data_IF_468749865875
#
_entry.id   IF_468749865875
#
_cell.length_a   1.000
_cell.length_b   1.000
_cell.length_c   1.000
_cell.angle_alpha   90.00
_cell.angle_beta   90.00
_cell.angle_gamma   90.00
#
_symmetry.space_group_name_H-M   'P 1'
#
loop_
_entity.id
_entity.type
_entity.pdbx_description
1 polymer ?
#
# COMPACT_ATOMS: atom_id res chain seq x y z
N UNK A 1 -39.66 68.65 -28.93
CA UNK A 1 -39.34 66.81 -28.81
C UNK A 1 -38.37 66.79 -28.44
N UNK A 2 -38.19 66.00 -27.43
CA UNK A 2 -37.36 65.85 -26.35
C UNK A 2 -36.77 64.65 -26.38
N UNK A 3 -35.72 64.12 -26.72
CA UNK A 3 -35.39 63.08 -26.68
C UNK A 3 -34.74 62.22 -25.75
N UNK A 4 -35.20 61.28 -24.98
CA UNK A 4 -34.96 60.78 -23.48
C UNK A 4 -33.39 59.26 -24.48
N UNK A 5 -32.62 59.79 -23.68
CA UNK A 5 -31.83 58.96 -23.95
C UNK A 5 -31.72 57.54 -22.44
N UNK A 6 -31.93 56.47 -22.57
CA UNK A 6 -31.93 55.79 -21.68
C UNK A 6 -30.46 55.04 -21.83
N UNK A 7 -29.85 55.02 -20.72
CA UNK A 7 -28.78 54.45 -20.60
C UNK A 7 -28.64 52.87 -19.86
N UNK A 8 -28.48 51.85 -20.57
CA UNK A 8 -28.92 50.51 -19.73
C UNK A 8 -26.80 50.15 -19.41
N UNK A 9 -27.41 50.10 -17.96
CA UNK A 9 -26.61 49.58 -16.98
C UNK A 9 -26.58 48.02 -16.97
N UNK A 10 -25.57 47.45 -17.60
CA UNK A 10 -25.32 46.10 -17.92
C UNK A 10 -24.96 46.09 -16.41
N UNK A 11 -25.48 44.81 -15.50
CA UNK A 11 -24.67 44.35 -14.32
C UNK A 11 -23.19 43.74 -14.69
N UNK A 12 -22.14 43.56 -13.99
CA UNK A 12 -21.28 42.99 -14.51
C UNK A 12 -21.20 41.99 -13.56
N UNK A 13 -21.50 41.22 -14.07
CA UNK A 13 -21.14 39.39 -12.85
C UNK A 13 -20.09 38.91 -13.17
N UNK A 14 -19.29 39.50 -11.79
CA UNK A 14 -17.79 39.33 -11.83
C UNK A 14 -18.05 37.70 -11.19
N UNK A 15 -17.94 36.78 -12.42
CA UNK A 15 -17.37 35.46 -12.11
C UNK A 15 -16.56 35.45 -11.07
N UNK A 16 -16.47 34.92 -10.17
CA UNK A 16 -15.87 34.84 -9.01
C UNK A 16 -14.28 33.17 -9.42
N UNK A 17 -13.82 33.18 -10.07
CA UNK A 17 -13.37 31.63 -10.77
C UNK A 17 -12.50 31.27 -9.63
N UNK A 18 -13.59 30.67 -8.31
CA UNK A 18 -12.59 29.73 -7.80
C UNK A 18 -11.63 28.79 -8.75
N UNK A 19 -10.72 29.40 -8.70
CA UNK A 19 -9.45 28.34 -8.86
C UNK A 19 -9.68 27.16 -7.94
N UNK A 20 -9.86 26.17 -8.02
CA UNK A 20 -9.68 24.92 -7.74
C UNK A 20 -8.37 25.03 -8.09
N UNK A 21 -7.58 25.39 -6.80
CA UNK A 21 -6.06 25.34 -6.58
C UNK A 21 -5.83 23.73 -6.57
N UNK A 22 -5.38 22.98 -7.56
CA UNK A 22 -5.10 21.74 -7.12
C UNK A 22 -4.27 21.46 -5.88
N UNK A 23 -4.96 20.72 -5.49
CA UNK A 23 -4.59 20.29 -3.59
C UNK A 23 -2.55 19.88 -3.60
N UNK A 24 -1.92 20.62 -3.84
CA UNK A 24 -0.67 20.47 -3.56
C UNK A 24 0.18 19.61 -2.21
N UNK A 25 0.71 18.41 -2.60
CA UNK A 25 1.21 17.96 -2.05
C UNK A 25 2.84 18.14 -1.82
N UNK A 26 3.23 19.61 -2.37
CA UNK A 26 4.55 19.88 -1.69
C UNK A 26 4.81 20.77 -0.43
N UNK A 27 6.20 19.75 -0.12
CA UNK A 27 6.79 20.31 1.35
C UNK A 27 6.22 19.16 1.60
N UNK A 28 5.17 17.98 1.79
CA UNK A 28 4.57 16.89 2.60
C UNK A 28 5.38 15.99 2.57
N UNK A 29 6.10 15.17 3.89
CA UNK A 29 6.96 14.49 3.88
C UNK A 29 6.30 12.82 3.78
N UNK A 30 6.13 11.97 2.74
CA UNK A 30 5.95 10.56 2.52
C UNK A 30 6.71 9.66 2.79
N UNK A 31 6.77 8.70 3.31
CA UNK A 31 7.22 7.19 3.41
C UNK A 31 6.53 6.54 2.93
N UNK A 32 6.74 5.56 2.22
CA UNK A 32 6.44 4.24 1.14
C UNK A 32 6.90 3.46 1.88
N UNK A 33 6.31 2.24 3.09
CA UNK A 33 6.82 1.53 3.37
C UNK A 33 6.53 0.03 2.56
N UNK A 34 7.27 -0.53 2.29
CA UNK A 34 7.35 -1.78 1.34
C UNK A 34 6.59 -3.22 2.15
N UNK A 35 5.91 -4.35 1.51
CA UNK A 35 5.38 -5.50 1.85
C UNK A 35 6.95 -6.33 2.01
N UNK A 36 6.51 -7.90 2.32
CA UNK A 36 7.78 -8.73 2.09
C UNK A 36 8.50 -9.05 0.61
N UNK A 37 9.53 -9.12 0.88
CA UNK A 37 10.25 -9.41 0.02
C UNK A 37 10.59 -7.54 -0.50
N UNK A 38 10.34 -6.87 -0.32
CA UNK A 38 10.24 -5.70 -0.99
C UNK A 38 11.83 -4.80 -0.38
N UNK A 39 12.39 -3.95 -0.98
CA UNK A 39 13.92 -3.41 -0.66
C UNK A 39 13.45 -2.30 -0.56
N UNK A 40 14.85 -1.26 -0.55
CA UNK A 40 15.10 -0.05 -0.29
C UNK A 40 15.11 0.62 -2.24
N UNK A 41 14.61 1.06 -3.09
CA UNK A 41 14.63 1.33 -3.78
C UNK A 41 15.51 2.87 -4.01
N UNK A 42 16.25 3.38 -3.49
CA UNK A 42 17.64 4.03 -3.74
C UNK A 42 18.72 2.98 -4.22
N UNK A 43 18.42 1.36 -3.59
CA UNK A 43 19.23 0.71 -4.50
C UNK A 43 18.91 0.03 -5.11
N UNK A 44 17.50 -0.47 -4.91
CA UNK A 44 17.41 -1.43 -6.21
C UNK A 44 17.54 -3.28 -6.09
N UNK A 45 16.73 -3.73 -7.53
CA UNK A 45 17.39 -5.46 -7.29
C UNK A 45 18.37 -5.26 -8.51
N UNK A 46 19.64 -5.49 -8.78
CA UNK A 46 20.20 -6.28 -10.21
C UNK A 46 20.91 -4.57 -10.54
N UNK A 47 21.28 -4.14 -9.66
CA UNK A 47 22.00 -3.01 -9.30
C UNK A 47 21.06 -1.48 -10.04
N UNK A 48 20.33 -1.60 -9.13
CA UNK A 48 18.95 -0.41 -9.30
C UNK A 48 18.49 -0.58 -10.71
N UNK A 49 18.24 -1.73 -11.75
CA UNK A 49 17.59 -1.98 -12.59
C UNK A 49 15.97 -2.13 -12.16
N UNK A 50 15.45 -2.72 -11.13
CA UNK A 50 14.48 -3.18 -10.56
C UNK A 50 13.73 -2.46 -9.43
N UNK A 51 13.00 -1.63 -9.23
CA UNK A 51 12.31 -0.75 -7.70
C UNK A 51 10.75 -1.23 -7.52
N UNK A 52 10.81 -1.79 -6.30
CA UNK A 52 10.00 -2.29 -5.62
C UNK A 52 8.41 -1.30 -5.60
N UNK A 53 8.40 -0.04 -6.06
CA UNK A 53 7.53 1.39 -6.32
C UNK A 53 7.69 1.99 -7.68
N UNK A 54 8.17 1.20 -9.01
CA UNK A 54 8.18 1.19 -10.10
C UNK A 54 7.68 2.58 -10.42
N UNK A 55 9.06 3.59 -9.91
CA UNK A 55 9.07 4.77 -10.44
C UNK A 55 8.00 6.09 -9.59
N UNK A 56 7.35 5.48 -8.64
CA UNK A 56 6.13 6.32 -7.91
C UNK A 56 6.49 7.44 -6.40
N UNK A 57 7.88 6.83 -6.23
CA UNK A 57 8.60 7.82 -5.57
C UNK A 57 9.22 9.05 -6.13
N UNK A 58 9.69 8.85 -7.81
CA UNK A 58 9.99 9.86 -8.18
C UNK A 58 9.08 10.68 -8.43
N UNK A 59 7.70 10.17 -9.40
CA UNK A 59 6.94 10.81 -9.57
C UNK A 59 5.87 11.91 -8.17
N UNK A 60 6.04 11.30 -7.17
CA UNK A 60 5.38 11.59 -6.02
C UNK A 60 6.36 13.01 -5.81
N UNK A 61 7.87 12.95 -5.66
CA UNK A 61 8.86 13.84 -5.37
C UNK A 61 8.53 15.20 -6.84
N UNK A 62 8.09 14.85 -7.86
CA UNK A 62 8.05 15.69 -9.07
C UNK A 62 6.93 16.39 -9.13
N UNK A 63 6.04 16.31 -7.78
CA UNK A 63 4.87 16.66 -7.40
C UNK A 63 5.13 17.64 -6.45
N UNK A 64 6.36 17.53 -5.74
CA UNK A 64 6.96 18.43 -4.63
C UNK A 64 6.58 17.86 -3.76
N UNK A 65 6.69 16.59 -3.06
CA UNK A 65 6.65 16.08 -1.82
C UNK A 65 8.18 16.00 -1.45
N UNK A 66 8.51 15.45 -0.33
CA UNK A 66 9.68 14.86 0.07
C UNK A 66 9.43 13.72 0.39
N UNK A 67 10.14 12.47 -0.50
CA UNK A 67 9.95 11.01 -0.62
C UNK A 67 10.50 10.42 0.17
N UNK A 68 10.37 9.08 1.05
CA UNK A 68 11.65 8.36 1.33
C UNK A 68 10.86 6.90 1.00
N UNK A 69 11.76 5.75 0.93
CA UNK A 69 11.56 4.37 0.59
C UNK A 69 12.42 3.61 1.37
N UNK A 70 12.19 4.04 2.34
CA UNK A 70 13.06 2.71 3.65
C UNK A 70 13.18 1.81 3.11
N UNK A 71 13.77 1.06 2.92
CA UNK A 71 14.46 -0.92 3.04
C UNK A 71 14.43 -1.05 4.58
N UNK A 72 13.44 -2.50 4.91
CA UNK A 72 13.89 -3.48 5.74
C UNK A 72 13.92 -4.89 5.41
N UNK A 73 13.73 -5.63 6.55
CA UNK A 73 14.29 -7.12 5.92
C UNK A 73 13.09 -6.84 5.06
N UNK A 74 13.49 -8.04 4.02
CA UNK A 74 12.95 -8.70 2.89
C UNK A 74 11.86 -9.44 3.85
N UNK A 75 12.15 -10.32 4.74
CA UNK A 75 11.85 -11.03 5.46
C UNK A 75 12.43 -11.22 7.27
N UNK A 76 10.98 -10.87 7.59
CA UNK A 76 11.23 -10.84 8.95
C UNK A 76 9.76 -10.51 9.85
N UNK A 77 9.20 -10.36 11.15
CA UNK A 77 8.31 -9.83 11.45
C UNK A 77 8.01 -8.70 11.73
N UNK A 78 7.05 -7.89 12.44
CA UNK A 78 6.46 -6.53 12.41
C UNK A 78 7.56 -6.08 13.36
N UNK A 79 7.55 -6.39 14.72
CA UNK A 79 8.67 -5.53 15.28
C UNK A 79 10.13 -5.16 15.14
N UNK A 80 10.64 -6.07 14.24
CA UNK A 80 12.21 -6.01 13.83
C UNK A 80 11.96 -5.15 12.52
N UNK A 81 11.19 -5.27 11.42
CA UNK A 81 10.80 -4.44 10.46
C UNK A 81 10.78 -3.01 10.83
N UNK A 82 9.76 -2.86 12.11
CA UNK A 82 9.36 -1.32 12.62
C UNK A 82 10.03 -0.92 13.11
N UNK A 83 11.03 -1.52 13.57
CA UNK A 83 12.27 -1.12 14.44
C UNK A 83 13.39 -0.58 13.29
N UNK A 84 13.46 -0.88 12.10
CA UNK A 84 14.13 -0.66 10.95
C UNK A 84 13.54 0.70 10.39
N UNK A 85 12.30 0.90 10.35
CA UNK A 85 12.00 2.13 9.63
C UNK A 85 11.97 2.73 10.73
N UNK A 86 11.66 3.15 11.71
CA UNK A 86 11.73 3.61 13.04
C UNK A 86 13.28 4.08 13.12
N UNK A 87 14.42 3.52 12.79
CA UNK A 87 15.55 3.98 13.35
C UNK A 87 16.45 5.15 11.56
N UNK A 88 15.69 4.51 10.53
CA UNK A 88 15.41 5.41 9.66
C UNK A 88 15.08 6.36 8.98
N UNK A 89 14.04 6.54 10.41
CA UNK A 89 12.80 7.98 10.07
C UNK A 89 13.94 8.81 10.91
N UNK A 90 14.31 8.35 11.73
CA UNK A 90 15.37 8.92 13.36
C UNK A 90 16.52 10.13 12.62
N UNK A 91 16.90 9.39 11.81
CA UNK A 91 17.77 10.40 10.67
C UNK A 91 17.23 10.93 9.44
N UNK A 92 16.29 10.60 8.65
CA UNK A 92 15.86 11.04 8.13
C UNK A 92 15.03 12.24 8.01
N UNK A 93 13.98 12.34 8.99
CA UNK A 93 13.14 12.81 9.22
C UNK A 93 13.81 14.68 9.73
N UNK A 94 14.70 14.55 10.66
CA UNK A 94 15.71 16.03 10.56
C UNK A 94 16.04 16.44 9.50
N UNK A 95 17.02 15.40 8.81
CA UNK A 95 17.46 15.98 7.35
C UNK A 95 16.88 16.57 6.63
N UNK A 96 15.56 15.91 6.44
CA UNK A 96 14.72 16.14 5.33
C UNK A 96 13.48 18.10 6.31
N UNK A 97 13.67 17.79 6.96
CA UNK A 97 13.01 18.93 7.86
C UNK A 97 11.08 18.96 7.99
N UNK A 98 11.22 17.63 8.26
CA UNK A 98 10.39 17.04 8.33
C UNK A 98 9.54 17.01 9.95
N UNK A 99 8.64 17.58 10.34
CA UNK A 99 8.49 17.48 11.83
C UNK A 99 7.35 16.48 12.40
N UNK A 100 6.23 15.86 11.02
CA UNK A 100 5.61 14.62 10.89
C UNK A 100 5.82 14.07 9.17
N UNK A 101 5.38 13.22 9.44
CA UNK A 101 4.97 12.22 8.04
C UNK A 101 3.96 11.42 7.77
N UNK A 102 3.48 11.00 6.30
CA UNK A 102 2.65 10.58 5.83
C UNK A 102 3.19 9.33 5.81
N UNK A 103 2.37 7.86 6.29
CA UNK A 103 3.10 7.03 6.14
C UNK A 103 2.25 6.19 5.20
N UNK A 104 2.95 5.61 4.04
CA UNK A 104 1.89 4.56 2.59
C UNK A 104 2.46 3.36 3.02
N UNK A 105 2.01 2.60 3.38
CA UNK A 105 2.21 1.00 3.85
C UNK A 105 1.57 0.10 2.70
N UNK A 106 2.09 -0.47 2.06
CA UNK A 106 2.17 -1.91 0.95
C UNK A 106 1.70 -2.72 1.44
N UNK A 107 0.83 -3.94 1.28
CA UNK A 107 0.83 -5.06 1.88
C UNK A 107 1.27 -5.19 3.26
N UNK A 108 2.46 -6.22 3.99
CA UNK A 108 2.82 -6.19 5.33
C UNK A 108 3.38 -4.72 5.99
N UNK A 109 3.68 -4.06 4.63
CA UNK A 109 4.26 -2.77 5.07
C UNK A 109 3.25 -1.54 6.01
N UNK A 110 1.63 -1.78 5.70
CA UNK A 110 0.29 -1.52 6.29
C UNK A 110 0.11 -1.56 7.96
N UNK A 111 1.29 -3.10 8.07
CA UNK A 111 0.79 -3.96 9.57
C UNK A 111 2.10 -2.78 10.02
N UNK A 112 3.31 -3.04 9.12
CA UNK A 112 4.77 -2.60 9.95
C UNK A 112 4.23 -0.95 10.35
N UNK A 113 3.35 -0.31 9.41
CA UNK A 113 3.29 1.45 9.80
C UNK A 113 2.38 1.13 11.08
N UNK A 114 1.11 0.34 11.30
CA UNK A 114 0.54 0.51 12.45
C UNK A 114 1.37 0.52 13.70
N UNK A 115 1.77 -1.11 13.69
CA UNK A 115 3.28 -1.14 14.51
C UNK A 115 4.09 -0.35 15.05
N UNK A 116 4.26 0.52 14.16
CA UNK A 116 5.43 1.86 14.57
C UNK A 116 4.96 2.48 15.00
N UNK A 117 3.57 2.28 14.68
CA UNK A 117 3.05 4.01 15.52
C UNK A 117 2.61 3.65 16.92
N UNK A 118 1.98 2.19 17.16
CA UNK A 118 1.07 2.01 18.46
C UNK A 118 2.61 1.86 19.00
N UNK A 119 2.48 0.27 18.96
CA UNK A 119 3.87 -0.64 20.19
C UNK A 119 5.15 -0.07 19.87
N UNK A 120 5.54 0.74 18.85
CA UNK A 120 6.84 1.51 18.77
C UNK A 120 6.96 2.99 19.52
N UNK A 121 5.38 3.22 19.79
CA UNK A 121 5.12 4.80 20.45
C UNK A 121 5.60 5.88 19.35
N UNK A 122 5.62 5.88 18.16
CA UNK A 122 5.84 6.57 16.97
C UNK A 122 5.11 7.92 16.71
N UNK A 123 3.69 7.62 17.23
CA UNK A 123 2.19 8.19 17.19
C UNK A 123 2.75 9.99 16.97
N UNK A 124 3.45 10.31 17.58
CA UNK A 124 3.59 11.94 17.72
C UNK A 124 4.61 12.50 16.54
N UNK A 125 4.94 11.39 15.73
CA UNK A 125 5.85 11.69 14.64
C UNK A 125 5.11 11.45 13.28
N UNK A 126 3.90 11.13 13.48
CA UNK A 126 3.10 10.98 12.48
C UNK A 126 1.51 11.23 12.03
N UNK A 127 1.15 11.66 10.95
CA UNK A 127 0.10 12.77 10.95
C UNK A 127 -1.07 11.41 10.07
N UNK A 128 -0.98 10.64 9.67
CA UNK A 128 -1.91 9.37 8.51
C UNK A 128 -0.96 8.39 8.68
N UNK A 129 -1.50 7.12 8.79
CA UNK A 129 -1.48 5.84 7.94
C UNK A 129 -2.24 5.71 6.83
N UNK A 130 -1.82 5.28 5.32
CA UNK A 130 -2.79 4.66 4.49
C UNK A 130 -1.73 3.97 3.78
N UNK A 131 -2.89 2.64 4.34
CA UNK A 131 -2.60 0.97 3.79
C UNK A 131 -2.98 0.53 2.63
N UNK A 132 -1.99 0.51 1.66
CA UNK A 132 -2.60 -0.04 0.33
C UNK A 132 -2.54 -1.58 0.30
N UNK A 133 -3.29 -2.19 0.01
CA UNK A 133 -3.71 -4.25 -0.43
C UNK A 133 -3.23 -4.67 1.31
N UNK A 134 -3.34 -4.21 2.51
CA UNK A 134 -2.59 -4.48 3.31
C UNK A 134 -3.66 -5.34 4.05
N UNK A 135 -2.88 -6.76 4.57
CA UNK A 135 -3.87 -7.76 5.09
C UNK A 135 -3.65 -7.71 7.08
N UNK A 136 -5.07 -7.27 7.10
CA UNK A 136 -5.23 -6.29 8.51
C UNK A 136 -5.87 -7.48 8.90
N UNK A 137 -6.90 -8.44 8.39
CA UNK A 137 -7.52 -10.09 8.84
C UNK A 137 -6.64 -11.12 8.83
N UNK A 138 -5.35 -10.89 8.05
CA UNK A 138 -4.42 -11.86 7.56
C UNK A 138 -4.55 -12.19 5.87
N UNK A 139 -3.79 -13.11 5.73
CA UNK A 139 -3.68 -13.57 4.68
C UNK A 139 -3.86 -15.34 4.46
N UNK A 140 -4.82 -15.44 4.50
CA UNK A 140 -5.51 -16.72 4.45
C UNK A 140 -4.47 -18.02 3.83
N UNK A 141 -3.56 -17.21 2.53
CA UNK A 141 -2.57 -18.28 2.17
C UNK A 141 -1.61 -18.51 3.09
N UNK A 142 -1.04 -17.70 3.85
CA UNK A 142 0.00 -17.91 4.56
C UNK A 142 -0.39 -19.06 5.62
N UNK A 143 -1.58 -19.50 6.11
CA UNK A 143 -2.11 -20.25 6.67
C UNK A 143 -1.85 -21.76 6.46
N UNK A 144 -2.13 -21.46 5.02
CA UNK A 144 -2.07 -22.88 4.05
C UNK A 144 -0.92 -23.05 4.11
N UNK A 145 -0.07 -22.33 3.54
CA UNK A 145 1.58 -22.29 3.08
C UNK A 145 2.25 -23.04 4.64
N UNK A 146 1.92 -22.61 5.70
CA UNK A 146 2.46 -22.97 7.08
C UNK A 146 1.63 -24.15 7.24
N UNK A 147 1.17 -24.75 6.77
CA UNK A 147 0.54 -26.13 6.77
C UNK A 147 -1.02 -25.59 8.32
N UNK A 148 -1.76 -24.58 8.41
CA UNK A 148 -2.65 -24.51 9.43
C UNK A 148 -3.38 -25.04 8.84
N UNK A 149 -4.10 -25.08 8.13
CA UNK A 149 -5.36 -25.41 7.20
C UNK A 149 -5.78 -26.36 6.83
N UNK A 150 -6.51 -27.36 6.08
CA UNK A 150 -6.81 -28.80 6.01
C UNK A 150 -6.12 -29.40 4.74
N UNK A 151 -5.29 -30.17 4.48
CA UNK A 151 -4.63 -31.08 3.87
C UNK A 151 -4.86 -31.06 2.73
N UNK A 152 -5.93 -31.04 2.09
CA UNK A 152 -6.57 -31.27 0.42
C UNK A 152 -6.05 -29.52 0.15
N UNK A 153 -5.68 -28.52 1.42
CA UNK A 153 -5.12 -27.22 0.31
C UNK A 153 -3.82 -27.19 0.06
N UNK A 154 -3.16 -28.18 0.88
CA UNK A 154 -1.70 -28.58 0.64
C UNK A 154 -0.85 -28.34 -0.63
N UNK A 155 -1.41 -29.02 -1.93
CA UNK A 155 -0.71 -29.43 -2.79
C UNK A 155 -0.66 -27.67 -3.71
N UNK A 156 -1.09 -26.59 -2.94
CA UNK A 156 -0.85 -25.38 -3.42
C UNK A 156 0.37 -24.34 -2.87
N UNK A 157 0.34 -25.09 -1.66
CA UNK A 157 1.64 -24.68 -0.59
C UNK A 157 2.63 -24.80 -1.14
N UNK A 158 2.86 -26.23 -1.95
CA UNK A 158 4.36 -26.19 -2.68
C UNK A 158 4.83 -25.01 -3.49
N UNK A 159 3.63 -24.22 -4.68
CA UNK A 159 3.43 -23.53 -5.50
C UNK A 159 4.25 -22.32 -4.87
N UNK A 160 3.15 -21.77 -3.96
CA UNK A 160 3.91 -20.76 -3.18
C UNK A 160 4.98 -20.52 -2.45
N UNK A 161 5.06 -21.72 -1.95
CA UNK A 161 6.27 -21.53 -1.46
C UNK A 161 7.84 -21.70 -2.09
N UNK A 162 7.35 -22.15 -3.15
CA UNK A 162 8.41 -22.31 -4.66
C UNK A 162 8.74 -21.12 -5.18
N UNK A 163 7.83 -19.89 -5.36
CA UNK A 163 7.95 -18.83 -5.48
C UNK A 163 8.31 -18.15 -4.82
N UNK A 164 7.97 -17.74 -3.31
CA UNK A 164 8.86 -17.08 -2.20
C UNK A 164 10.12 -17.60 -2.44
N UNK A 165 10.30 -18.72 -2.72
CA UNK A 165 11.94 -19.42 -2.15
C UNK A 165 12.54 -18.62 -3.57
N UNK A 166 12.42 -18.20 -4.35
CA UNK A 166 12.94 -17.62 -5.87
C UNK A 166 13.05 -16.22 -5.70
N UNK A 167 12.00 -15.27 -5.17
CA UNK A 167 12.15 -14.26 -4.73
C UNK A 167 12.75 -13.59 -3.22
N UNK A 168 13.96 -14.65 -2.72
CA UNK A 168 13.97 -14.08 -0.89
C UNK A 168 15.52 -13.44 -1.61
N UNK A 169 14.96 -12.01 -1.22
CA UNK A 169 16.50 -11.29 -1.71
C UNK A 169 17.44 -11.19 -0.08
N UNK A 170 18.45 -10.73 0.05
CA UNK A 170 19.15 -10.95 1.22
C UNK A 170 19.95 -9.26 0.57
N UNK A 171 19.79 -8.20 1.69
CA UNK A 171 20.22 -7.10 1.61
C UNK A 171 21.08 -6.48 2.99
N UNK A 172 21.72 -7.46 3.77
CA UNK A 172 22.64 -7.93 4.67
C UNK A 172 22.12 -7.75 5.83
N UNK A 173 20.74 -7.18 5.59
CA UNK A 173 19.51 -7.27 6.96
C UNK A 173 19.40 -8.99 7.69
N UNK A 174 18.48 -8.70 8.75
CA UNK A 174 18.55 -10.30 9.58
C UNK A 174 17.31 -10.65 8.54
N UNK A 175 17.26 -11.72 8.38
CA UNK A 175 16.19 -12.63 7.87
C UNK A 175 15.40 -13.73 8.49
N UNK A 176 14.00 -13.68 8.54
CA UNK A 176 13.50 -14.72 9.22
C UNK A 176 12.33 -15.03 8.65
N UNK A 177 12.15 -16.14 7.48
CA UNK A 177 11.07 -16.69 6.52
C UNK A 177 9.78 -16.92 7.42
N UNK A 178 9.93 -17.49 8.62
CA UNK A 178 8.98 -18.49 9.08
C UNK A 178 8.46 -17.26 10.33
N UNK A 179 9.10 -16.21 10.80
CA UNK A 179 8.61 -15.30 11.27
C UNK A 179 7.45 -14.36 10.50
N UNK A 180 8.36 -13.96 9.47
CA UNK A 180 7.38 -13.43 8.59
C UNK A 180 5.92 -14.13 7.79
N UNK A 181 6.29 -15.30 7.40
CA UNK A 181 5.02 -16.14 7.05
C UNK A 181 3.96 -16.41 8.18
N UNK A 182 4.62 -16.56 10.09
CA UNK A 182 3.43 -16.39 10.80
C UNK A 182 2.63 -15.05 11.42
N UNK A 183 3.73 -14.05 10.78
CA UNK A 183 3.14 -12.70 11.10
C UNK A 183 1.91 -12.39 9.95
N UNK A 184 1.90 -13.24 8.86
CA UNK A 184 1.52 -12.95 7.81
C UNK A 184 -0.35 -13.88 8.34
N UNK A 185 -0.40 -14.20 9.30
CA UNK A 185 -1.39 -15.15 9.22
C UNK A 185 -3.06 -14.53 9.69
N UNK A 186 -4.28 -15.60 10.02
CA UNK A 186 -5.16 -14.70 10.23
C UNK A 186 -5.32 -14.91 11.69
N UNK A 187 -4.82 -15.97 12.73
CA UNK A 187 -4.70 -15.88 13.82
C UNK A 187 -3.75 -14.32 14.38
N UNK A 188 -2.51 -14.33 14.19
CA UNK A 188 -1.47 -13.18 14.03
C UNK A 188 -2.37 -11.64 13.62
N UNK A 189 -3.13 -11.79 12.69
CA UNK A 189 -3.90 -10.58 12.21
C UNK A 189 -5.04 -9.65 13.62
N UNK A 190 -5.35 -11.00 13.70
CA UNK A 190 -6.09 -10.68 15.14
C UNK A 190 -5.69 -10.56 16.42
N UNK A 191 -4.99 -11.45 16.84
CA UNK A 191 -4.06 -10.54 18.01
C UNK A 191 -3.29 -9.28 17.80
N UNK A 192 -2.59 -9.42 16.49
CA UNK A 192 -2.13 -7.65 16.29
C UNK A 192 -3.12 -6.48 16.45
N UNK A 193 -4.43 -6.72 15.61
CA UNK A 193 -5.56 -5.73 16.18
C UNK A 193 -5.94 -5.33 17.05
N UNK A 194 -5.92 -6.35 17.81
CA UNK A 194 -6.34 -6.09 19.52
C UNK A 194 -5.17 -5.59 20.35
N UNK A 195 -4.00 -5.84 19.92
CA UNK A 195 -2.91 -5.22 20.60
C UNK A 195 -2.01 -3.51 20.16
N UNK A 196 -3.08 -3.46 18.76
CA UNK A 196 -2.48 -2.09 18.20
C UNK A 196 -3.44 -1.24 17.81
N UNK A 197 -4.43 -0.51 18.42
CA UNK A 197 -5.28 0.46 18.92
C UNK A 197 -5.08 1.42 17.77
N UNK A 198 -5.78 2.17 17.34
CA UNK A 198 -5.39 3.37 16.84
C UNK A 198 -5.12 4.25 17.59
N UNK A 199 -4.24 5.38 17.24
CA UNK A 199 -3.64 6.12 18.24
C UNK A 199 -4.52 7.71 17.30
N UNK A 200 -5.10 7.89 18.91
CA UNK A 200 -5.56 9.87 18.57
C UNK A 200 -4.60 10.92 17.80
N UNK A 201 -5.42 11.40 16.42
CA UNK A 201 -5.14 12.56 16.42
C UNK A 201 -4.31 12.01 15.42
N UNK A 202 -4.33 11.31 14.63
CA UNK A 202 -3.71 10.36 13.32
C UNK A 202 -4.54 9.66 12.85
N UNK A 203 -4.90 9.57 11.42
CA UNK A 203 -5.83 9.81 10.29
C UNK A 203 -5.64 8.41 9.70
N UNK A 204 -6.10 7.01 9.70
CA UNK A 204 -6.46 5.90 9.26
C UNK A 204 -7.01 5.80 7.68
N UNK A 205 -5.87 5.17 6.83
CA UNK A 205 -6.83 5.27 5.48
C UNK A 205 -6.52 3.82 4.99
N UNK A 206 -7.69 3.02 3.95
CA UNK A 206 -7.07 1.93 3.27
C UNK A 206 -7.63 1.92 2.14
N UNK A 207 -6.66 1.39 1.30
CA UNK A 207 -7.21 1.18 -0.25
C UNK A 207 -6.88 -0.35 -0.59
N UNK A 208 -7.57 -0.48 -1.62
CA UNK A 208 -7.27 -2.09 -2.10
C UNK A 208 -7.99 -2.28 -3.26
N UNK A 209 -7.01 -3.45 -3.77
CA UNK A 209 -7.18 -3.92 -5.07
C UNK A 209 -7.79 -5.46 -5.20
N UNK A 210 -7.92 -5.59 -6.26
CA UNK A 210 -9.09 -6.79 -6.72
C UNK A 210 -9.22 -7.21 -8.33
N UNK A 211 -8.78 -8.85 -8.03
CA UNK A 211 -9.03 -9.09 -9.56
C UNK A 211 -10.47 -9.59 -9.65
N UNK A 212 -11.04 -9.69 -10.89
CA UNK A 212 -11.96 -10.54 -11.57
C UNK A 212 -11.76 -11.71 -11.60
N UNK A 213 -11.03 -12.30 -11.83
CA UNK A 213 -10.53 -13.81 -12.48
C UNK A 213 -8.88 -13.33 -12.48
N UNK A 214 -8.27 -14.72 -12.38
CA UNK A 214 -6.47 -14.86 -13.03
C UNK A 214 -6.30 -14.62 -14.34
N UNK A 215 -6.04 -13.57 -14.85
CA UNK A 215 -5.61 -14.21 -16.31
C UNK A 215 -4.49 -13.82 -16.02
N UNK A 216 -3.39 -14.80 -16.85
CA UNK A 216 -2.09 -14.94 -17.16
C UNK A 216 -1.30 -14.55 -17.22
N UNK A 217 -1.96 -13.25 -18.20
CA UNK A 217 -0.88 -12.27 -19.27
C UNK A 217 -1.65 -10.90 -18.90
N UNK A 218 -2.46 -10.98 -18.23
CA UNK A 218 -2.43 -9.45 -17.66
C UNK A 218 -1.77 -9.60 -15.81
N UNK A 219 -1.70 -10.97 -15.47
CA UNK A 219 -0.78 -11.17 -13.68
C UNK A 219 -0.37 -12.33 -13.88
N UNK A 220 0.45 -12.01 -14.36
CA UNK A 220 1.70 -12.91 -14.68
C UNK A 220 1.93 -13.87 -12.97
N UNK A 221 2.12 -13.16 -12.29
CA UNK A 221 2.82 -13.57 -11.33
C UNK A 221 1.56 -13.98 -10.26
N UNK A 222 0.27 -13.14 -10.18
CA UNK A 222 -0.48 -13.57 -8.66
C UNK A 222 -1.60 -14.55 -9.59
N UNK A 223 -1.73 -14.54 -10.59
CA UNK A 223 -2.99 -15.85 -11.84
C UNK A 223 -2.02 -17.22 -10.73
N UNK A 224 -1.22 -17.45 -10.39
CA UNK A 224 -0.30 -18.70 -9.04
C UNK A 224 -1.23 -18.56 -8.28
N UNK A 225 -1.02 -17.90 -7.37
CA UNK A 225 -1.85 -17.60 -6.29
C UNK A 225 -2.98 -16.76 -5.64
N UNK A 226 -4.03 -16.63 -6.94
CA UNK A 226 -5.58 -16.15 -7.09
C UNK A 226 -6.26 -17.42 -6.63
N UNK A 227 -6.38 -18.48 -7.52
CA UNK A 227 -6.90 -19.76 -6.94
C UNK A 227 -6.75 -19.75 -5.24
N UNK A 228 -5.93 -19.96 -4.53
CA UNK A 228 -5.49 -20.36 -3.11
C UNK A 228 -6.08 -19.04 -2.32
N UNK A 229 -5.34 -17.96 -2.77
CA UNK A 229 -6.46 -16.83 -1.97
C UNK A 229 -7.68 -16.75 -1.98
N UNK A 230 -8.43 -17.35 -3.21
CA UNK A 230 -9.81 -17.08 -3.33
C UNK A 230 -10.34 -18.74 -2.18
N UNK A 231 -9.65 -19.49 -2.47
CA UNK A 231 -10.03 -21.14 -1.25
C UNK A 231 -10.39 -20.06 -0.04
N UNK A 232 -9.05 -19.85 0.63
CA UNK A 232 -8.84 -19.10 1.72
C UNK A 232 -9.59 -18.13 2.10
N UNK A 233 -10.12 -17.39 1.55
CA UNK A 233 -10.89 -15.80 1.48
C UNK A 233 -12.32 -16.97 2.05
N UNK A 234 -12.86 -17.95 0.99
CA UNK A 234 -14.23 -18.20 1.11
C UNK A 234 -13.93 -19.00 2.88
N UNK A 235 -13.38 -20.01 3.07
CA UNK A 235 -12.71 -20.88 4.18
C UNK A 235 -12.87 -19.87 5.45
N UNK A 236 -11.91 -18.50 5.67
CA UNK A 236 -11.90 -17.87 6.40
C UNK A 236 -13.45 -17.09 6.22
N UNK A 237 -13.90 -17.01 5.64
CA UNK A 237 -15.26 -15.86 5.25
C UNK A 237 -15.35 -14.86 5.08
N UNK A 238 -13.97 -14.24 4.17
CA UNK A 238 -13.52 -12.94 3.68
C UNK A 238 -14.15 -12.62 2.55
N UNK A 239 -15.16 -13.62 1.85
CA UNK A 239 -15.50 -14.05 0.17
C UNK A 239 -14.32 -14.54 -0.71
N UNK A 240 -14.91 -14.19 -1.90
CA UNK A 240 -13.87 -14.44 -3.15
C UNK A 240 -13.09 -13.60 -3.45
N UNK A 241 -13.91 -12.26 -3.75
CA UNK A 241 -12.69 -11.01 -4.50
C UNK A 241 -11.09 -10.82 -3.42
N UNK A 242 -10.54 -10.86 -4.07
CA UNK A 242 -8.91 -10.66 -3.84
C UNK A 242 -7.94 -10.11 -4.79
N UNK A 243 -6.68 -10.07 -4.32
CA UNK A 243 -5.58 -9.58 -4.80
C UNK A 243 -4.75 -10.32 -5.67
N UNK A 244 -5.08 -11.72 -5.58
CA UNK A 244 -3.77 -13.17 -5.31
C UNK A 244 -2.90 -13.23 -4.14
N UNK A 245 -2.90 -12.26 -3.73
CA UNK A 245 -2.29 -12.76 -2.26
C UNK A 245 -3.23 -11.96 -0.85
N UNK A 246 -3.97 -11.24 -1.02
CA UNK A 246 -5.05 -10.70 0.30
C UNK A 246 -6.24 -10.69 -0.14
N UNK A 247 -7.10 -11.32 0.46
CA UNK A 247 -8.71 -11.34 0.33
C UNK A 247 -9.32 -9.53 0.42
N UNK A 248 -10.12 -9.04 -0.28
CA UNK A 248 -10.74 -8.00 -0.09
C UNK A 248 -11.00 -7.37 1.14
N UNK A 249 -12.04 -8.10 1.35
CA UNK A 249 -12.03 -7.71 2.85
C UNK A 249 -11.48 -7.75 4.16
N UNK A 250 -9.81 -8.37 4.06
CA UNK A 250 -8.44 -7.98 4.91
C UNK A 250 -8.15 -7.24 4.28
N UNK A 251 -8.15 -6.40 3.06
CA UNK A 251 -7.80 -5.25 3.03
C UNK A 251 -8.33 -4.02 3.52
N UNK A 252 -9.31 -3.86 4.16
CA UNK A 252 -10.31 -2.99 4.59
C UNK A 252 -9.57 -2.63 6.47
N UNK A 253 -9.23 -1.41 6.39
CA UNK A 253 -9.58 -0.92 7.60
C UNK A 253 -9.62 0.52 7.67
N UNK A 254 -10.01 1.42 9.02
CA UNK A 254 -10.19 2.23 9.06
C UNK A 254 -11.09 3.16 8.00
N UNK A 255 -11.06 4.24 7.31
CA UNK A 255 -11.33 5.29 6.46
C UNK A 255 -11.09 4.28 5.00
N UNK A 256 -11.83 3.54 4.80
CA UNK A 256 -11.79 2.42 3.46
C UNK A 256 -12.13 3.47 2.13
N UNK A 257 -11.24 3.59 1.13
CA UNK A 257 -11.23 4.42 0.02
C UNK A 257 -11.79 3.77 -1.13
N UNK A 258 -11.99 2.57 -1.34
CA UNK A 258 -11.97 1.44 -2.56
C UNK A 258 -11.15 0.82 -2.78
N UNK A 259 -11.71 0.64 -4.53
CA UNK A 259 -10.66 -0.22 -5.29
C UNK A 259 -10.49 1.29 -6.55
N UNK A 260 -9.41 1.25 -7.22
CA UNK A 260 -9.33 2.36 -8.38
C UNK A 260 -9.84 1.77 -9.14
N UNK A 261 -10.50 2.36 -10.36
CA UNK A 261 -11.00 2.03 -11.64
C UNK A 261 -9.73 1.64 -12.55
N UNK A 262 -10.49 0.72 -13.54
CA UNK A 262 -9.57 -0.28 -14.55
C UNK A 262 -10.16 0.30 -15.79
N UNK A 263 -9.20 0.21 -17.26
CA UNK A 263 -9.51 -0.18 -18.17
C UNK A 263 -10.64 -1.24 -18.34
N UNK A 264 -11.73 -1.27 -19.16
CA UNK A 264 -13.05 -2.02 -19.11
C UNK A 264 -12.58 -3.27 -19.56
N UNK A 265 -11.23 -3.24 -20.39
CA UNK A 265 -11.40 -5.21 -20.69
C UNK A 265 -10.42 -5.40 -19.76
N UNK A 266 -9.47 -4.95 -18.28
CA UNK A 266 -8.89 -5.15 -17.86
C UNK A 266 -9.34 -6.11 -16.84
N UNK A 267 -8.91 -7.62 -16.37
CA UNK A 267 -9.36 -8.32 -15.17
C UNK A 267 -9.74 -7.48 -13.65
N UNK A 268 -9.10 -6.53 -13.43
CA UNK A 268 -8.50 -5.83 -11.93
C UNK A 268 -7.14 -5.93 -12.14
N UNK A 269 -6.60 -5.50 -10.48
CA UNK A 269 -5.26 -5.25 -10.28
C UNK A 269 -4.89 -6.36 -9.06
N UNK A 270 -3.60 -6.35 -9.70
CA UNK A 270 -3.35 -7.38 -8.39
C UNK A 270 -2.32 -6.94 -7.81
N UNK A 271 -1.73 -7.55 -6.57
CA UNK A 271 -1.27 -7.23 -5.88
C UNK A 271 0.22 -6.45 -5.76
N UNK A 272 0.77 -6.63 -6.82
CA UNK A 272 2.37 -6.33 -7.68
C UNK A 272 2.19 -4.94 -8.65
N UNK A 273 0.91 -4.90 -9.17
CA UNK A 273 0.22 -4.23 -10.17
C UNK A 273 0.17 -2.97 -8.95
N UNK A 274 -0.57 -2.76 -8.04
CA UNK A 274 -0.56 -2.05 -6.47
C UNK A 274 0.48 -0.88 -6.93
N UNK A 275 1.55 -1.64 -6.71
CA UNK A 275 2.86 -0.51 -6.37
C UNK A 275 3.58 -0.19 -7.74
N UNK A 276 3.01 -0.54 -8.34
CA UNK A 276 3.61 -0.42 -10.02
C UNK A 276 4.79 -1.18 -10.46
N UNK A 277 4.95 -2.58 -9.70
CA UNK A 277 6.70 -3.13 -10.14
C UNK A 277 6.12 -3.31 -10.86
N UNK A 278 7.48 -3.47 -11.56
CA UNK A 278 8.15 -3.65 -13.39
C UNK A 278 7.81 -4.76 -13.83
N UNK A 279 8.26 -5.78 -13.08
CA UNK A 279 7.45 -7.45 -13.35
C UNK A 279 6.39 -7.78 -13.29
N UNK A 280 5.08 -7.56 -12.52
CA UNK A 280 3.59 -7.10 -12.15
C UNK A 280 2.68 -7.52 -13.54
N UNK A 281 3.73 -7.29 -14.44
CA UNK A 281 2.74 -7.54 -16.33
C UNK A 281 2.66 -5.40 -16.11
N UNK A 282 1.68 -5.32 -17.29
CA UNK A 282 0.76 -4.10 -17.62
C UNK A 282 -0.02 -3.65 -16.23
N UNK A 283 0.00 -2.69 -16.19
CA UNK A 283 -1.10 -1.87 -15.31
C UNK A 283 -2.06 -1.46 -16.30
N UNK A 284 -3.44 -1.66 -16.25
CA UNK A 284 -4.51 -1.05 -16.85
C UNK A 284 -5.44 -0.12 -15.88
N UNK A 285 -4.67 0.66 -14.98
CA UNK A 285 -5.37 1.68 -14.45
C UNK A 285 -4.03 2.65 -14.07
N UNK A 286 -4.37 3.98 -13.93
CA UNK A 286 -3.79 5.23 -13.21
C UNK A 286 -3.09 4.88 -12.14
N UNK A 287 -1.82 4.19 -12.30
CA UNK A 287 -1.38 4.00 -10.61
C UNK A 287 -0.29 5.17 -10.06
N UNK A 288 -0.08 6.35 -10.78
CA UNK A 288 0.60 7.46 -10.54
C UNK A 288 -0.58 8.31 -10.16
N UNK A 289 -1.32 8.55 -10.63
CA UNK A 289 -2.62 9.11 -10.57
C UNK A 289 -3.15 8.76 -9.13
N UNK A 290 -2.93 7.11 -9.19
CA UNK A 290 -3.98 6.86 -7.68
C UNK A 290 -2.94 7.61 -6.47
N UNK A 291 -1.38 7.05 -6.78
CA UNK A 291 -0.89 7.55 -5.62
C UNK A 291 -0.65 9.33 -5.20
N UNK A 292 -1.18 9.68 -6.15
CA UNK A 292 -1.25 11.72 -5.91
C UNK A 292 -2.52 11.32 -5.10
N UNK A 293 -3.27 10.77 -5.44
CA UNK A 293 -4.60 10.96 -4.68
C UNK A 293 -4.77 9.91 -3.24
N UNK A 294 -3.78 9.21 -3.12
CA UNK A 294 -3.19 8.61 -1.51
C UNK A 294 -2.65 9.92 -0.75
N UNK A 295 -1.70 10.05 -1.38
CA UNK A 295 -0.91 11.27 -0.97
C UNK A 295 -1.82 12.42 -0.42
N UNK A 296 -2.45 13.30 -1.38
CA UNK A 296 -3.81 14.63 -1.27
C UNK A 296 -4.34 14.00 0.06
N UNK A 297 -4.81 12.73 -0.02
CA UNK A 297 -6.35 12.75 1.31
C UNK A 297 -4.84 12.74 2.35
N UNK A 298 -3.85 12.10 2.38
CA UNK A 298 -3.21 11.66 3.34
C UNK A 298 -2.65 12.95 4.06
N UNK A 299 -2.54 13.87 2.71
CA UNK A 299 -2.26 15.59 3.56
C UNK A 299 -3.61 16.08 3.99
N UNK A 300 -4.58 15.53 3.78
CA UNK A 300 -6.04 16.47 4.16
C UNK A 300 -7.11 16.85 3.51
N UNK A 301 -6.22 16.46 1.96
CA UNK A 301 -7.15 17.27 1.05
C UNK A 301 -8.42 16.36 0.42
#
# INVERSE_FOLDING_TARGET
MKRLFLFAVAPLVLFAHNSLQAQSISGQCIVLVHGILGFDDTKGLAGGLVKYWGGLDSYLRGQGAKVATPGSSATNDLPTRAGQIKTFLNTWMPANGCSKVHLVGHSQGGLVSRYLVTNLGYGSKVSSVSTVDSLHKGAPMADIVLGVIPSWLQPFANSALSLLARLVYRDGRPQDVIAMGKSLTVSYSKALSASTPDVAGIRYYSYAAKMAWADPIQHPIMALTYPITWAGGLFYGMGSANDGVVPLESQKYGSYQGTPSTKWYATGIDHLQATNFEWSGQSYFDVTGWYLKIARKAAGY
#
